data_IF_040688207382
#
_entry.id   IF_040688207382
#
_cell.length_a   1.000
_cell.length_b   1.000
_cell.length_c   1.000
_cell.angle_alpha   90.00
_cell.angle_beta   90.00
_cell.angle_gamma   90.00
#
_symmetry.space_group_name_H-M   'P 1'
#
loop_
_entity.id
_entity.type
_entity.pdbx_description
1 polymer ?
#
# COMPACT_ATOMS: atom_id res chain seq x y z
N UNK A 1 -18.13 26.61 -3.09
CA UNK A 1 -18.70 25.10 -3.56
C UNK A 1 -18.95 24.50 -2.00
N UNK A 2 -20.53 23.83 -1.92
CA UNK A 2 -21.11 23.26 -0.31
C UNK A 2 -20.20 21.47 -0.73
N UNK A 3 -19.41 21.91 0.59
CA UNK A 3 -18.54 20.56 0.88
C UNK A 3 -18.81 20.96 2.19
N UNK A 4 -18.71 19.47 2.75
CA UNK A 4 -18.82 19.03 4.54
C UNK A 4 -17.54 20.05 5.49
N UNK A 5 -17.54 20.81 6.51
CA UNK A 5 -16.42 21.30 7.22
C UNK A 5 -15.71 20.38 7.55
N UNK A 6 -15.60 18.91 7.68
CA UNK A 6 -14.83 17.84 7.77
C UNK A 6 -13.67 17.51 6.71
N UNK A 7 -14.49 17.59 5.28
CA UNK A 7 -13.76 17.75 4.29
C UNK A 7 -12.23 18.80 3.99
N UNK A 8 -13.13 19.97 4.34
CA UNK A 8 -12.70 21.22 4.40
C UNK A 8 -11.39 21.74 5.14
N UNK A 9 -11.86 20.95 6.53
CA UNK A 9 -10.46 21.01 7.53
C UNK A 9 -9.22 20.21 6.96
N UNK A 10 -9.91 18.71 6.16
CA UNK A 10 -8.83 17.57 6.06
C UNK A 10 -8.24 18.42 4.71
N UNK A 11 -8.85 19.21 3.63
CA UNK A 11 -7.88 19.81 2.66
C UNK A 11 -7.11 20.82 3.06
N UNK A 12 -7.01 21.57 4.01
CA UNK A 12 -6.38 22.60 4.53
C UNK A 12 -5.46 22.40 5.14
N UNK A 13 -5.79 21.24 6.26
CA UNK A 13 -4.16 20.71 6.59
C UNK A 13 -3.01 19.78 5.50
N UNK A 14 -3.13 20.41 4.12
CA UNK A 14 -2.49 20.03 3.44
C UNK A 14 -0.73 19.92 3.90
N UNK A 15 -0.14 18.04 3.61
CA UNK A 15 1.00 17.85 4.29
C UNK A 15 2.46 19.24 4.09
N UNK A 16 2.79 19.26 4.77
CA UNK A 16 4.16 19.89 4.63
C UNK A 16 5.24 19.05 4.39
N UNK A 17 5.13 17.74 4.50
CA UNK A 17 6.34 16.92 4.08
C UNK A 17 5.77 16.54 2.91
N UNK A 18 4.28 16.52 1.79
CA UNK A 18 4.28 16.93 0.36
C UNK A 18 4.83 18.30 -0.22
N UNK A 19 5.10 19.42 0.42
CA UNK A 19 5.27 20.91 -0.01
C UNK A 19 7.03 20.45 -0.28
N UNK A 20 7.47 20.11 0.58
CA UNK A 20 8.98 19.90 1.12
C UNK A 20 9.34 18.70 -0.19
N UNK A 21 8.87 17.85 -0.28
CA UNK A 21 9.01 16.60 -1.23
C UNK A 21 8.92 17.51 -3.06
N UNK A 22 7.79 18.60 -2.76
CA UNK A 22 7.77 19.17 -4.55
C UNK A 22 9.02 20.31 -4.67
N UNK A 23 9.34 20.79 -3.20
CA UNK A 23 10.88 21.76 -3.20
C UNK A 23 11.73 21.21 -3.62
N UNK A 24 12.01 19.72 -2.85
CA UNK A 24 13.22 19.15 -3.24
C UNK A 24 12.98 18.59 -5.08
N UNK A 25 11.86 18.03 -5.45
CA UNK A 25 11.97 18.46 -6.81
C UNK A 25 12.32 19.40 -7.62
N UNK A 26 11.66 20.29 -7.27
CA UNK A 26 12.50 22.00 -8.06
C UNK A 26 14.31 22.53 -7.89
N UNK A 27 14.00 21.95 -6.48
CA UNK A 27 15.98 21.89 -6.47
C UNK A 27 16.43 21.25 -7.21
N UNK A 28 16.31 19.81 -7.29
CA UNK A 28 16.89 18.73 -8.07
C UNK A 28 16.86 19.27 -9.81
N UNK A 29 16.04 19.78 -10.18
CA UNK A 29 15.80 20.15 -11.42
C UNK A 29 16.65 21.33 -12.16
N UNK A 30 16.82 22.25 -10.44
CA UNK A 30 18.18 23.33 -10.84
C UNK A 30 19.31 23.38 -10.70
N UNK A 31 20.01 22.36 -9.38
CA UNK A 31 21.30 22.32 -8.84
C UNK A 31 21.74 20.74 -9.38
N UNK A 32 20.63 19.89 -9.88
CA UNK A 32 21.49 18.22 -10.19
C UNK A 32 20.98 17.69 -8.58
N UNK A 33 20.26 16.05 -9.16
CA UNK A 33 19.87 15.30 -7.89
C UNK A 33 20.72 14.92 -7.09
N UNK A 34 22.26 14.97 -7.20
CA UNK A 34 23.24 15.14 -6.70
C UNK A 34 24.01 15.99 -5.65
N UNK A 35 22.99 17.00 -5.66
CA UNK A 35 23.28 18.12 -4.91
C UNK A 35 21.97 18.37 -3.98
N UNK A 36 21.50 17.43 -3.99
CA UNK A 36 20.03 17.93 -3.09
C UNK A 36 19.80 16.55 -2.62
N UNK A 37 20.26 16.69 -0.64
CA UNK A 37 20.00 15.87 0.06
C UNK A 37 18.12 16.01 0.59
N UNK A 38 17.01 15.15 -0.35
CA UNK A 38 15.92 15.12 -0.13
C UNK A 38 15.77 13.90 1.24
N UNK A 39 15.39 13.73 2.02
CA UNK A 39 15.44 12.99 3.33
C UNK A 39 13.50 12.86 3.87
N UNK A 40 12.78 14.25 3.10
CA UNK A 40 11.29 14.73 3.27
C UNK A 40 10.03 13.50 2.98
N UNK A 41 10.09 12.47 2.14
CA UNK A 41 8.98 11.83 1.89
C UNK A 41 9.95 10.05 2.12
N UNK A 42 9.06 9.75 2.47
CA UNK A 42 9.01 8.02 3.52
C UNK A 42 8.62 7.11 2.97
N UNK A 43 8.79 7.26 1.25
CA UNK A 43 8.38 5.87 0.44
C UNK A 43 9.51 5.13 0.34
N UNK A 44 8.70 3.91 -0.03
CA UNK A 44 10.09 2.61 -0.34
C UNK A 44 10.49 2.55 -1.40
N UNK A 45 11.75 2.60 -1.44
CA UNK A 45 12.79 2.91 -2.66
C UNK A 45 13.01 1.76 -2.95
N UNK A 46 13.26 0.36 -2.20
CA UNK A 46 13.70 -0.64 -2.94
C UNK A 46 12.75 -1.43 -3.50
N UNK A 47 12.80 -2.06 -4.79
CA UNK A 47 11.94 -3.07 -5.58
C UNK A 47 11.64 -3.90 -4.63
N UNK A 48 10.34 -4.85 -5.10
CA UNK A 48 9.62 -5.93 -4.43
C UNK A 48 10.58 -7.12 -4.73
N UNK A 49 10.02 -8.10 -4.15
CA UNK A 49 11.24 -9.03 -4.61
C UNK A 49 10.89 -9.96 -5.95
N UNK A 50 11.49 -10.46 -6.43
CA UNK A 50 11.40 -10.69 -8.02
C UNK A 50 9.39 -11.86 -7.91
N UNK A 51 9.46 -12.67 -7.21
CA UNK A 51 8.44 -13.29 -6.95
C UNK A 51 7.11 -12.66 -7.42
N UNK A 52 6.68 -11.49 -6.83
CA UNK A 52 5.81 -10.87 -6.59
C UNK A 52 5.19 -10.75 -8.23
N UNK A 53 6.28 -10.16 -9.09
CA UNK A 53 6.33 -9.99 -10.51
C UNK A 53 5.79 -11.24 -11.56
N UNK A 54 6.77 -12.16 -10.67
CA UNK A 54 6.28 -13.48 -11.73
C UNK A 54 4.82 -14.12 -11.17
N UNK A 55 4.95 -13.90 -10.36
CA UNK A 55 2.87 -14.40 -9.50
C UNK A 55 2.15 -13.51 -10.48
N UNK A 56 2.43 -11.66 -10.07
CA UNK A 56 1.58 -11.18 -11.28
C UNK A 56 1.52 -11.31 -12.63
N UNK A 57 2.21 -11.67 -13.72
CA UNK A 57 2.27 -12.17 -14.55
C UNK A 57 1.25 -13.34 -15.07
N UNK A 58 1.71 -14.59 -14.14
CA UNK A 58 1.04 -15.77 -14.47
C UNK A 58 -0.69 -15.42 -14.06
N UNK A 59 -0.77 -14.67 -12.81
CA UNK A 59 -2.16 -14.60 -12.70
C UNK A 59 -3.11 -14.15 -13.85
N UNK A 60 -2.44 -12.77 -14.51
CA UNK A 60 -3.00 -12.08 -15.89
C UNK A 60 -3.13 -13.26 -17.12
N UNK A 61 -2.24 -13.71 -17.11
CA UNK A 61 -1.97 -14.66 -18.28
C UNK A 61 -2.88 -15.98 -18.31
N UNK A 62 -3.38 -16.57 -17.11
CA UNK A 62 -4.06 -17.60 -16.92
C UNK A 62 -5.46 -16.93 -17.33
N UNK A 63 -5.79 -16.07 -16.95
CA UNK A 63 -7.03 -15.61 -17.59
C UNK A 63 -7.85 -16.11 -16.69
N UNK A 64 -7.82 -16.57 -15.43
CA UNK A 64 -9.05 -17.70 -15.13
C UNK A 64 -10.39 -16.65 -14.95
N UNK A 65 -11.73 -17.74 -15.18
CA UNK A 65 -12.87 -17.32 -14.93
C UNK A 65 -12.69 -16.66 -13.12
N UNK A 66 -13.75 -15.22 -13.05
CA UNK A 66 -13.77 -14.67 -12.01
C UNK A 66 -12.79 -14.36 -11.67
N UNK A 67 -11.57 -13.87 -11.96
CA UNK A 67 -10.36 -13.70 -11.49
C UNK A 67 -10.15 -12.06 -11.17
N UNK A 68 -11.60 -11.38 -11.44
CA UNK A 68 -11.52 -10.11 -10.98
C UNK A 68 -13.17 -9.92 -10.72
N UNK A 69 -13.59 -10.82 -10.29
CA UNK A 69 -15.02 -10.68 -9.96
C UNK A 69 -14.84 -10.52 -8.04
N UNK A 70 -16.23 -10.13 -7.77
CA UNK A 70 -15.72 -9.60 -6.33
C UNK A 70 -15.45 -10.58 -5.13
N UNK A 71 -14.58 -10.47 -4.07
CA UNK A 71 -14.37 -11.12 -3.14
C UNK A 71 -15.27 -10.39 -2.17
N UNK A 72 -15.42 -11.71 -0.83
CA UNK A 72 -16.40 -11.71 -0.04
C UNK A 72 -15.63 -10.33 0.68
N UNK A 73 -16.36 -9.57 2.04
CA UNK A 73 -15.58 -8.41 2.62
C UNK A 73 -14.45 -8.16 3.10
N UNK A 74 -14.34 -9.81 3.95
CA UNK A 74 -13.00 -10.26 4.83
C UNK A 74 -11.82 -10.27 3.82
N UNK A 75 -12.08 -10.78 2.49
CA UNK A 75 -11.37 -11.00 1.66
C UNK A 75 -10.87 -12.73 1.27
N UNK A 76 -10.28 -13.18 0.53
CA UNK A 76 -10.69 -14.49 -0.22
C UNK A 76 -10.33 -15.25 1.14
N UNK A 77 -10.52 -16.74 1.34
CA UNK A 77 -10.61 -17.38 2.16
C UNK A 77 -8.87 -18.14 2.04
N UNK A 78 -8.78 -18.35 1.05
CA UNK A 78 -7.55 -18.76 0.87
C UNK A 78 -6.33 -17.99 0.95
N UNK A 79 -6.60 -16.78 0.72
CA UNK A 79 -5.83 -15.75 1.05
C UNK A 79 -5.68 -15.44 2.19
N UNK A 80 -6.18 -15.04 3.45
CA UNK A 80 -6.45 -15.68 5.03
C UNK A 80 -6.14 -16.37 5.35
N UNK A 81 -6.30 -17.48 4.83
CA UNK A 81 -6.09 -18.91 5.87
C UNK A 81 -4.48 -18.82 5.15
N UNK A 82 -3.43 -18.59 4.51
CA UNK A 82 -2.12 -18.64 3.82
C UNK A 82 -1.54 -17.91 4.72
N UNK A 83 -2.36 -16.05 5.01
CA UNK A 83 -1.93 -15.08 6.17
C UNK A 83 -1.72 -15.31 7.42
N UNK A 84 -2.72 -15.97 7.48
CA UNK A 84 -2.92 -16.65 9.49
C UNK A 84 -2.21 -17.65 9.60
N UNK A 85 -1.80 -18.78 8.44
CA UNK A 85 -0.27 -19.98 8.42
C UNK A 85 0.88 -19.28 9.03
N UNK A 86 1.14 -18.10 7.99
CA UNK A 86 2.37 -17.27 8.03
C UNK A 86 2.82 -16.64 9.61
N UNK A 87 1.41 -16.03 10.04
CA UNK A 87 1.72 -15.66 11.24
C UNK A 87 2.05 -16.39 12.66
N UNK A 88 0.87 -17.71 12.52
CA UNK A 88 1.08 -18.31 13.30
C UNK A 88 2.50 -18.85 13.69
N UNK A 89 3.00 -18.96 12.18
CA UNK A 89 4.70 -19.43 12.66
C UNK A 89 5.72 -18.68 13.27
N UNK A 90 5.26 -17.43 12.70
CA UNK A 90 6.23 -16.17 12.98
C UNK A 90 6.19 -15.84 14.86
N UNK A 91 4.76 -15.84 14.75
CA UNK A 91 4.45 -15.48 16.18
C UNK A 91 4.18 -16.30 17.33
N UNK A 92 4.04 -17.74 17.14
CA UNK A 92 4.13 -18.79 18.01
C UNK A 92 3.15 -18.91 18.51
N UNK A 93 1.76 -18.19 17.29
CA UNK A 93 0.16 -18.29 18.49
C UNK A 93 -1.14 -19.38 17.20
N UNK A 94 -1.42 -20.03 17.33
CA UNK A 94 -2.85 -20.47 16.61
C UNK A 94 -3.51 -19.26 16.09
N UNK A 95 -3.23 -18.98 14.50
CA UNK A 95 -4.33 -18.38 13.91
C UNK A 95 -4.85 -18.86 12.66
N UNK A 96 -6.24 -18.60 12.45
CA UNK A 96 -7.05 -18.78 11.51
C UNK A 96 -7.18 -17.95 10.24
N UNK A 97 -7.85 -17.78 9.36
CA UNK A 97 -8.49 -17.15 8.75
C UNK A 97 -9.51 -16.10 9.17
N UNK A 98 -10.81 -16.69 10.00
CA UNK A 98 -11.35 -15.74 11.44
C UNK A 98 -10.97 -14.80 12.20
N UNK A 99 -9.15 -14.93 11.65
CA UNK A 99 -8.99 -13.54 12.72
C UNK A 99 -8.04 -12.82 11.60
N UNK A 100 -8.52 -12.56 10.59
CA UNK A 100 -7.42 -12.17 9.00
C UNK A 100 -8.92 -11.54 8.56
N UNK A 101 -8.26 -10.48 8.56
CA UNK A 101 -9.42 -9.38 7.71
C UNK A 101 -8.32 -8.74 6.49
N UNK A 102 -8.15 -8.81 5.34
CA UNK A 102 -7.72 -7.98 4.19
C UNK A 102 -8.38 -6.84 3.74
N UNK A 103 -7.50 -6.11 3.75
CA UNK A 103 -7.91 -4.02 3.76
C UNK A 103 -6.97 -3.62 2.63
N UNK A 104 -7.50 -2.67 1.95
CA UNK A 104 -7.25 -1.93 1.08
C UNK A 104 -5.89 -1.13 1.59
N UNK A 105 -4.70 -1.94 2.08
CA UNK A 105 -3.24 -1.31 2.55
C UNK A 105 -3.49 -0.54 4.31
N UNK A 106 -2.87 -0.37 4.98
CA UNK A 106 -2.75 -0.01 6.20
C UNK A 106 -3.41 1.18 6.83
N UNK A 107 -3.59 2.26 6.00
CA UNK A 107 -4.59 3.28 6.23
C UNK A 107 -6.26 2.65 6.41
N UNK A 108 -6.20 1.76 5.13
CA UNK A 108 -7.38 1.14 5.33
C UNK A 108 -8.05 0.05 6.46
N UNK A 109 -7.31 -0.36 7.49
CA UNK A 109 -6.69 -0.84 8.68
C UNK A 109 -7.09 -0.14 9.45
N UNK A 110 -6.49 0.95 9.87
CA UNK A 110 -6.52 1.62 10.62
C UNK A 110 -8.35 3.20 11.33
#
# INVERSE_FOLDING_TARGET
MAISRKIEEFMEKSSWIRKMFEEGSRLKAIHGADKVSDFSLGNPNVPPPEIVDKTLQQLVSENTQGIHAYMPNSGYEDTRSAVASYLSEVLGVELNAGHVVMTCGAAGGL
#
